data_IF_737416129586
#
_entry.id   IF_737416129586
#
_cell.length_a   1.000
_cell.length_b   1.000
_cell.length_c   1.000
_cell.angle_alpha   90.00
_cell.angle_beta   90.00
_cell.angle_gamma   90.00
#
_symmetry.space_group_name_H-M   'P 1'
#
loop_
_entity.id
_entity.type
_entity.pdbx_description
1 polymer ?
#
# COMPACT_ATOMS: atom_id res chain seq x y z
N UNK A 1 -16.81 -3.18 7.95
CA UNK A 1 -17.43 -4.06 9.25
C UNK A 1 -17.01 -5.34 9.16
N UNK A 2 -17.73 -6.20 8.58
CA UNK A 2 -17.09 -7.72 8.18
C UNK A 2 -16.37 -8.35 8.23
N UNK A 3 -15.77 -7.57 7.60
CA UNK A 3 -14.04 -8.30 7.45
C UNK A 3 -13.06 -8.44 9.03
N UNK A 4 -13.38 -6.94 9.67
CA UNK A 4 -13.12 -7.60 11.17
C UNK A 4 -13.18 -8.30 11.92
N UNK A 5 -14.69 -8.09 11.66
CA UNK A 5 -15.49 -8.95 12.91
C UNK A 5 -14.93 -10.28 12.51
N UNK A 6 -14.79 -10.90 11.06
CA UNK A 6 -14.01 -12.51 10.90
C UNK A 6 -12.74 -12.42 10.92
N UNK A 7 -11.87 -11.50 11.22
CA UNK A 7 -10.43 -11.20 11.81
C UNK A 7 -10.72 -11.54 13.12
N UNK A 8 -11.44 -11.18 13.91
CA UNK A 8 -11.66 -10.79 15.44
C UNK A 8 -12.27 -12.68 15.78
N UNK A 9 -13.03 -12.93 14.83
CA UNK A 9 -13.61 -14.42 15.20
C UNK A 9 -12.62 -15.41 15.04
N UNK A 10 -11.95 -15.32 13.71
CA UNK A 10 -10.72 -16.30 13.04
C UNK A 10 -9.67 -16.34 14.26
N UNK A 11 -9.31 -14.80 15.18
CA UNK A 11 -8.03 -15.02 16.26
C UNK A 11 -8.51 -15.63 17.44
N UNK A 12 -9.93 -15.11 17.93
CA UNK A 12 -10.86 -15.72 19.22
C UNK A 12 -10.38 -17.38 18.47
N UNK A 13 -11.05 -17.99 17.50
CA UNK A 13 -11.04 -19.54 17.10
C UNK A 13 -9.80 -20.63 17.12
N UNK A 14 -9.00 -19.71 16.59
CA UNK A 14 -7.19 -19.82 16.76
C UNK A 14 -6.62 -19.75 18.26
N UNK A 15 -6.94 -19.25 18.68
CA UNK A 15 -6.72 -18.53 20.08
C UNK A 15 -6.94 -19.80 21.12
N UNK A 16 -7.81 -20.05 21.14
CA UNK A 16 -8.68 -21.42 21.86
C UNK A 16 -8.30 -22.78 21.45
N UNK A 17 -7.78 -23.14 20.44
CA UNK A 17 -7.50 -24.08 19.55
C UNK A 17 -5.69 -24.22 20.20
N UNK A 18 -4.35 -22.84 20.07
CA UNK A 18 -3.46 -22.99 19.46
C UNK A 18 -2.86 -22.58 21.45
N UNK A 19 -2.82 -21.48 22.17
CA UNK A 19 -2.65 -21.25 23.33
C UNK A 19 -2.72 -22.86 24.30
N UNK A 20 -3.00 -22.99 24.25
CA UNK A 20 -2.99 -24.31 25.30
C UNK A 20 -1.97 -25.04 24.89
N UNK A 21 -1.67 -25.15 24.05
CA UNK A 21 -0.20 -25.54 23.52
C UNK A 21 0.84 -24.99 23.41
N UNK A 22 0.94 -23.67 23.21
CA UNK A 22 2.18 -22.55 22.85
C UNK A 22 2.33 -22.06 24.39
N UNK A 23 1.64 -22.01 25.57
CA UNK A 23 1.29 -20.91 26.07
C UNK A 23 1.34 -19.31 25.77
N UNK A 24 0.98 -18.20 26.59
CA UNK A 24 0.70 -16.94 26.29
C UNK A 24 2.54 -16.68 25.58
N UNK A 25 3.12 -16.73 26.09
CA UNK A 25 4.57 -16.44 25.40
C UNK A 25 4.74 -16.62 24.19
N UNK A 26 4.54 -17.79 23.77
CA UNK A 26 4.96 -18.69 22.38
C UNK A 26 3.80 -17.81 21.53
N UNK A 27 2.71 -17.88 22.01
CA UNK A 27 1.48 -17.43 21.37
C UNK A 27 1.49 -16.50 21.07
N UNK A 28 1.90 -15.10 21.63
CA UNK A 28 1.65 -13.63 21.31
C UNK A 28 3.25 -13.63 20.48
N UNK A 29 4.67 -14.03 20.58
CA UNK A 29 5.45 -13.93 19.74
C UNK A 29 5.22 -14.95 18.21
N UNK A 30 4.47 -15.83 18.43
CA UNK A 30 4.13 -16.33 17.04
C UNK A 30 3.22 -15.78 16.23
N UNK A 31 2.82 -15.15 16.97
CA UNK A 31 1.44 -14.15 16.51
C UNK A 31 2.36 -12.59 15.76
N UNK A 32 3.06 -12.01 16.28
CA UNK A 32 3.88 -10.67 15.81
C UNK A 32 5.01 -11.04 14.51
N UNK A 33 5.41 -11.92 15.08
CA UNK A 33 6.52 -12.94 14.05
C UNK A 33 6.09 -12.80 12.87
N UNK A 34 4.71 -13.13 12.68
CA UNK A 34 4.27 -14.35 11.53
C UNK A 34 3.34 -13.10 10.69
N UNK A 35 2.82 -11.52 11.50
CA UNK A 35 2.38 -10.72 11.26
C UNK A 35 3.69 -9.87 10.17
N UNK A 36 4.78 -9.62 10.84
CA UNK A 36 6.00 -8.87 10.38
C UNK A 36 6.24 -9.89 8.87
N UNK A 37 6.19 -11.18 8.70
CA UNK A 37 6.17 -12.24 7.79
C UNK A 37 4.98 -11.85 6.89
N UNK A 38 4.12 -12.03 7.00
CA UNK A 38 2.79 -11.44 6.10
C UNK A 38 3.15 -9.71 5.78
N UNK A 39 3.56 -9.07 6.20
CA UNK A 39 3.66 -7.20 5.87
C UNK A 39 4.54 -7.76 4.91
N UNK A 40 6.07 -8.10 5.15
CA UNK A 40 7.17 -8.50 4.16
C UNK A 40 6.65 -9.07 2.97
N UNK A 41 6.07 -10.30 2.51
CA UNK A 41 5.46 -10.54 1.67
C UNK A 41 4.24 -9.33 1.27
N UNK A 42 3.59 -9.02 1.29
CA UNK A 42 2.83 -8.17 1.47
C UNK A 42 3.54 -6.78 0.19
N UNK A 43 4.40 -6.23 1.10
CA UNK A 43 5.76 -5.14 0.76
C UNK A 43 5.89 -5.77 -0.60
N UNK A 44 6.64 -6.63 -0.56
CA UNK A 44 7.44 -7.51 -1.97
C UNK A 44 6.64 -7.69 -3.36
N UNK A 45 5.33 -8.41 -2.68
CA UNK A 45 4.31 -8.62 -3.97
C UNK A 45 3.64 -7.61 -4.17
N UNK A 46 3.14 -6.54 -3.87
CA UNK A 46 2.67 -5.55 -3.90
C UNK A 46 2.98 -4.31 -3.85
N UNK A 47 2.57 -3.46 -5.40
CA UNK A 47 3.68 -2.36 -5.42
C UNK A 47 3.34 -0.79 -4.28
N UNK A 48 1.87 -0.96 -4.84
CA UNK A 48 1.27 0.11 -4.10
C UNK A 48 0.33 -0.03 -3.01
N UNK A 49 0.29 -1.23 -2.10
CA UNK A 49 -0.86 -1.84 -1.17
C UNK A 49 -0.53 -1.38 0.25
N UNK A 50 -0.66 -0.74 0.85
CA UNK A 50 -0.12 -0.59 2.05
C UNK A 50 -1.21 -1.31 3.21
N UNK A 51 -0.56 -2.45 2.87
CA UNK A 51 -1.66 -4.06 3.82
C UNK A 51 -1.32 -3.66 5.18
N UNK A 52 -2.06 -2.89 6.01
CA UNK A 52 -1.85 -2.99 7.36
C UNK A 52 -3.02 -3.53 8.22
N UNK A 53 -3.04 -5.13 8.20
CA UNK A 53 -4.13 -6.25 8.47
C UNK A 53 -3.68 -7.33 9.72
N UNK A 54 -4.23 -7.51 10.48
CA UNK A 54 -4.15 -8.55 11.58
C UNK A 54 -4.67 -9.72 10.85
N UNK A 55 -5.09 -10.07 9.61
CA UNK A 55 -5.34 -11.51 8.64
C UNK A 55 -3.80 -11.95 8.43
N UNK A 56 -2.88 -11.24 8.36
CA UNK A 56 -1.90 -11.67 7.94
C UNK A 56 -1.10 -12.83 9.03
N UNK A 57 -1.18 -12.01 10.21
CA UNK A 57 -0.84 -12.31 11.66
C UNK A 57 -1.91 -14.03 11.90
N UNK A 58 -2.94 -13.69 11.69
CA UNK A 58 -4.13 -14.70 12.13
C UNK A 58 -3.51 -15.98 10.81
N UNK A 59 -3.11 -15.80 9.68
CA UNK A 59 -3.13 -17.15 9.00
C UNK A 59 -2.03 -17.49 9.51
N UNK A 60 -0.48 -16.66 9.75
CA UNK A 60 0.96 -17.07 10.31
C UNK A 60 -0.02 -18.06 11.44
N UNK A 61 -0.81 -17.89 12.46
CA UNK A 61 -1.50 -18.71 13.62
C UNK A 61 -1.98 -19.99 13.13
N UNK A 62 -2.68 -19.78 12.07
CA UNK A 62 -3.23 -21.29 11.50
C UNK A 62 -1.73 -22.10 10.67
N UNK A 63 -0.81 -21.65 10.10
CA UNK A 63 0.30 -21.79 9.80
C UNK A 63 1.22 -22.71 11.11
N UNK A 64 0.85 -21.69 12.16
CA UNK A 64 1.77 -22.36 13.12
C UNK A 64 0.95 -23.85 13.51
N UNK A 65 -0.36 -24.04 13.85
CA UNK A 65 -1.10 -24.83 13.80
C UNK A 65 -1.02 -25.92 13.03
N UNK A 66 -0.94 -25.38 11.79
CA UNK A 66 -0.55 -26.76 10.97
C UNK A 66 0.38 -27.57 10.88
N UNK A 67 1.61 -26.57 11.33
CA UNK A 67 2.94 -27.32 11.64
C UNK A 67 2.63 -27.87 12.95
N UNK A 68 1.89 -27.66 14.18
CA UNK A 68 1.99 -28.62 14.84
C UNK A 68 1.25 -29.84 14.62
N UNK A 69 -0.29 -29.76 13.86
CA UNK A 69 -0.55 -30.84 13.32
C UNK A 69 -0.08 -32.25 12.75
N UNK A 70 1.64 -31.58 12.13
CA UNK A 70 2.25 -32.90 11.53
C UNK A 70 2.92 -33.33 12.00
N UNK A 71 3.14 -32.83 13.65
CA UNK A 71 3.80 -33.86 14.32
C UNK A 71 3.00 -34.43 15.19
N UNK A 72 3.49 -34.84 16.51
CA UNK A 72 3.38 -36.39 17.57
C UNK A 72 2.40 -35.34 18.68
N UNK A 73 2.35 -33.92 18.72
CA UNK A 73 1.81 -33.05 19.80
C UNK A 73 0.43 -33.01 19.70
N UNK A 74 -0.25 -32.90 18.42
CA UNK A 74 -1.81 -33.05 18.74
C UNK A 74 -1.76 -34.55 18.63
N UNK A 75 -3.22 -35.29 19.00
CA UNK A 75 -3.99 -36.94 19.42
C UNK A 75 -3.64 -37.25 17.77
N UNK A 76 -3.30 -38.35 17.31
CA UNK A 76 -3.28 -38.50 16.39
C UNK A 76 -5.47 -38.63 15.88
N UNK A 77 -6.21 -38.63 16.53
CA UNK A 77 -7.33 -39.22 16.22
C UNK A 77 -8.03 -37.20 15.59
N UNK A 78 -7.90 -36.73 16.31
CA UNK A 78 -8.04 -34.93 15.98
C UNK A 78 -7.40 -34.26 15.00
N UNK A 79 -6.67 -34.95 14.70
CA UNK A 79 -5.48 -34.44 13.39
C UNK A 79 -6.03 -33.94 12.10
N UNK A 80 -6.88 -34.80 11.88
CA UNK A 80 -7.77 -35.21 10.43
C UNK A 80 -8.77 -34.06 10.22
N UNK A 81 -9.51 -33.93 11.35
CA UNK A 81 -10.57 -33.20 11.42
C UNK A 81 -10.17 -31.89 10.72
N UNK A 82 -8.88 -31.53 12.10
CA UNK A 82 -8.55 -29.74 12.04
C UNK A 82 -7.88 -29.65 11.35
N UNK A 83 -7.15 -30.37 9.96
CA UNK A 83 -6.45 -30.05 9.53
C UNK A 83 -7.88 -30.05 8.06
N UNK A 84 -8.58 -30.60 7.88
CA UNK A 84 -9.94 -30.49 6.94
C UNK A 84 -10.22 -28.97 7.53
N UNK A 85 -10.80 -28.79 8.77
CA UNK A 85 -11.00 -27.28 8.77
C UNK A 85 -10.38 -26.24 8.77
N UNK A 86 -8.72 -26.39 8.80
CA UNK A 86 -7.88 -25.46 8.42
C UNK A 86 -8.09 -25.46 7.18
N UNK A 87 -7.65 -26.24 6.22
CA UNK A 87 -7.76 -26.40 5.21
C UNK A 87 -8.59 -25.66 4.29
N UNK A 88 -10.25 -25.98 5.26
CA UNK A 88 -11.37 -25.64 4.13
C UNK A 88 -11.51 -24.00 4.55
N UNK A 89 -11.03 -23.26 5.69
CA UNK A 89 -10.87 -21.65 6.02
C UNK A 89 -9.53 -21.08 5.22
N UNK A 90 -8.74 -21.42 5.20
CA UNK A 90 -7.64 -20.78 4.72
C UNK A 90 -7.89 -21.50 2.89
N UNK A 91 -8.04 -22.07 2.64
CA UNK A 91 -8.79 -22.08 0.56
C UNK A 91 -10.13 -21.45 0.43
N UNK A 92 -10.81 -21.12 1.38
CA UNK A 92 -12.31 -19.78 1.18
C UNK A 92 -11.36 -19.08 1.42
N UNK A 93 -10.37 -18.16 2.54
CA UNK A 93 -10.02 -17.18 2.50
C UNK A 93 -9.31 -16.32 0.94
N UNK A 94 -8.10 -17.47 0.81
CA UNK A 94 -7.36 -17.35 -0.22
C UNK A 94 -8.16 -17.03 -1.60
N UNK A 95 -9.13 -17.74 -1.74
CA UNK A 95 -10.29 -17.59 -3.00
C UNK A 95 -10.84 -16.57 -3.02
N UNK A 96 -11.17 -15.93 -1.83
CA UNK A 96 -12.10 -14.70 -1.97
C UNK A 96 -10.71 -13.56 -1.95
N UNK A 97 -9.50 -13.81 -2.19
CA UNK A 97 -8.83 -12.81 -1.64
C UNK A 97 -7.77 -12.68 -3.39
N UNK A 98 -8.75 -13.77 -4.61
CA UNK A 98 -8.25 -13.41 -5.70
C UNK A 98 -9.86 -12.35 -6.20
N UNK A 99 -10.30 -12.17 -5.92
CA UNK A 99 -12.01 -11.37 -6.16
C UNK A 99 -11.35 -9.76 -5.79
N UNK A 100 -10.41 -9.52 -5.67
CA UNK A 100 -9.69 -7.93 -5.11
C UNK A 100 -10.14 -7.40 -3.38
N UNK A 101 -9.32 -6.36 -2.91
CA UNK A 101 -9.68 -5.58 -1.92
C UNK A 101 -9.01 -6.62 -0.36
N UNK A 102 -8.37 -8.06 -0.59
CA UNK A 102 -7.89 -8.54 0.38
C UNK A 102 -6.30 -9.34 -0.45
N UNK A 103 -5.16 -8.52 0.69
CA UNK A 103 -4.01 -9.03 0.50
C UNK A 103 -3.52 -10.56 0.43
N UNK A 104 -3.82 -11.30 -0.73
CA UNK A 104 -3.24 -12.68 -0.32
C UNK A 104 -1.93 -13.02 -0.09
N UNK A 105 -0.77 -11.97 -0.65
CA UNK A 105 0.79 -12.31 -0.38
C UNK A 105 1.12 -11.90 1.40
N UNK A 106 0.13 -11.07 1.77
CA UNK A 106 0.30 -11.01 3.57
C UNK A 106 -0.34 -12.25 4.23
N UNK A 107 -1.70 -13.27 3.26
CA UNK A 107 -2.08 -14.34 3.77
C UNK A 107 -0.85 -15.33 3.39
N UNK A 108 -0.53 -15.56 2.43
CA UNK A 108 0.54 -16.57 2.62
C UNK A 108 2.20 -16.42 2.85
N UNK A 109 2.53 -15.28 2.82
CA UNK A 109 3.97 -14.73 3.90
C UNK A 109 3.12 -15.24 5.05
N UNK A 110 2.66 -14.93 5.46
CA UNK A 110 1.94 -14.92 7.15
C UNK A 110 2.00 -16.61 7.48
N UNK A 111 1.03 -17.68 6.72
CA UNK A 111 0.85 -19.14 6.97
C UNK A 111 2.53 -19.58 6.57
N UNK A 112 3.25 -19.07 5.64
CA UNK A 112 4.56 -19.77 5.78
C UNK A 112 5.61 -19.40 6.63
N UNK A 113 5.11 -17.88 7.02
CA UNK A 113 6.33 -17.76 8.57
C UNK A 113 5.65 -18.47 9.08
N UNK A 114 4.59 -18.72 9.82
CA UNK A 114 3.86 -19.37 10.63
C UNK A 114 4.20 -21.08 10.75
N UNK A 115 4.41 -21.75 9.48
CA UNK A 115 4.72 -22.89 9.47
C UNK A 115 6.24 -23.05 9.84
N UNK A 116 7.16 -21.91 9.59
CA UNK A 116 8.50 -21.86 10.01
C UNK A 116 8.29 -22.15 11.60
N UNK A 117 7.80 -21.04 12.22
CA UNK A 117 7.32 -20.72 13.26
C UNK A 117 7.22 -21.71 14.46
N UNK A 118 5.90 -22.43 13.81
CA UNK A 118 5.48 -23.75 14.62
C UNK A 118 6.52 -25.01 14.67
N UNK A 119 7.44 -25.20 13.46
CA UNK A 119 8.39 -26.12 13.59
C UNK A 119 9.13 -26.16 14.38
N UNK A 120 9.62 -24.65 14.21
CA UNK A 120 11.06 -24.13 15.35
C UNK A 120 10.64 -24.35 17.05
N UNK A 121 9.38 -23.98 17.28
CA UNK A 121 8.82 -23.89 18.67
C UNK A 121 8.92 -25.51 19.23
N UNK A 122 8.81 -26.55 17.95
CA UNK A 122 8.30 -27.75 18.53
C UNK A 122 9.27 -28.56 19.55
N UNK A 123 10.83 -28.39 19.39
CA UNK A 123 11.63 -29.20 20.20
C UNK A 123 11.53 -28.97 21.46
N UNK A 124 11.02 -27.23 21.49
CA UNK A 124 10.69 -27.07 23.06
C UNK A 124 9.48 -27.02 23.67
N UNK A 125 8.50 -27.84 23.05
CA UNK A 125 7.30 -28.00 23.19
C UNK A 125 6.99 -29.25 23.72
N UNK A 126 7.88 -30.38 23.14
CA UNK A 126 8.29 -31.64 23.83
C UNK A 126 8.80 -32.16 24.69
N UNK A 127 10.11 -30.66 24.61
CA UNK A 127 10.63 -31.55 26.09
C UNK A 127 10.75 -30.19 26.82
N UNK A 128 10.13 -29.54 27.49
CA UNK A 128 9.91 -28.35 28.41
C UNK A 128 11.28 -27.50 28.67
N UNK A 129 12.26 -27.31 28.07
CA UNK A 129 13.50 -26.77 28.92
C UNK A 129 13.29 -25.25 29.69
N UNK A 130 13.82 -24.30 30.54
CA UNK A 130 13.47 -23.80 30.66
C UNK A 130 14.72 -22.25 29.60
N UNK A 131 15.53 -22.85 29.29
CA UNK A 131 16.39 -22.16 28.14
C UNK A 131 15.93 -22.41 26.79
N UNK A 132 15.75 -23.31 26.33
CA UNK A 132 15.13 -23.26 25.27
C UNK A 132 14.24 -22.57 24.57
N UNK A 133 13.08 -22.58 25.45
CA UNK A 133 11.99 -21.25 24.86
C UNK A 133 12.10 -20.17 25.09
N UNK A 134 13.17 -19.18 25.65
CA UNK A 134 13.09 -17.90 24.93
C UNK A 134 14.60 -17.68 24.29
N UNK A 135 15.18 -18.91 23.74
CA UNK A 135 16.12 -19.15 22.92
C UNK A 135 16.01 -18.97 21.73
N UNK A 136 14.61 -19.71 21.17
CA UNK A 136 14.03 -19.83 20.18
C UNK A 136 13.38 -19.06 19.75
N UNK A 137 12.47 -17.85 20.39
CA UNK A 137 11.83 -16.80 20.42
C UNK A 137 13.17 -15.73 20.35
N UNK A 138 13.93 -15.50 21.02
CA UNK A 138 15.28 -14.48 20.68
C UNK A 138 15.51 -15.12 19.10
N UNK A 139 15.79 -16.09 18.91
CA UNK A 139 16.98 -16.44 17.61
C UNK A 139 15.20 -16.07 16.28
N UNK A 140 13.85 -16.57 16.24
CA UNK A 140 12.96 -16.58 15.74
C UNK A 140 12.85 -14.48 15.51
N UNK A 141 12.72 -14.00 16.46
CA UNK A 141 12.71 -12.64 16.31
C UNK A 141 13.83 -11.97 15.56
N UNK A 142 15.21 -12.16 16.23
CA UNK A 142 16.33 -11.85 15.15
C UNK A 142 16.36 -11.98 13.61
N UNK A 143 16.09 -13.03 13.70
CA UNK A 143 15.84 -13.70 12.15
C UNK A 143 15.11 -13.23 11.55
N UNK A 144 14.04 -12.85 11.71
CA UNK A 144 12.87 -12.56 10.99
C UNK A 144 12.82 -10.99 11.05
N UNK A 145 13.81 -10.60 12.18
CA UNK A 145 13.46 -8.89 12.60
C UNK A 145 14.53 -8.73 11.16
N UNK A 146 16.15 -9.12 10.96
CA UNK A 146 16.96 -8.96 10.45
C UNK A 146 16.76 -9.17 8.68
N UNK A 147 15.89 -10.11 8.71
CA UNK A 147 15.36 -10.60 7.37
C UNK A 147 14.55 -9.56 6.71
N UNK A 148 13.62 -9.12 7.44
CA UNK A 148 12.54 -7.99 6.96
C UNK A 148 13.26 -6.88 6.79
N UNK A 149 14.17 -6.28 7.77
CA UNK A 149 15.10 -5.10 7.38
C UNK A 149 15.81 -5.21 6.14
N UNK A 150 16.68 -6.21 5.71
CA UNK A 150 17.05 -6.89 4.76
C UNK A 150 16.17 -6.56 2.86
N UNK A 151 15.35 -6.92 3.32
CA UNK A 151 13.76 -6.43 2.57
C UNK A 151 12.98 -5.92 2.68
N UNK A 152 12.91 -5.03 3.12
CA UNK A 152 12.26 -3.59 3.31
C UNK A 152 13.50 -2.82 2.64
N UNK A 153 14.72 -2.86 3.06
CA UNK A 153 15.60 -2.08 2.43
C UNK A 153 16.05 -2.13 0.95
N UNK A 154 16.12 -3.38 0.40
CA UNK A 154 16.05 -3.43 -0.87
C UNK A 154 14.52 -3.50 -1.91
N UNK A 155 13.74 -3.64 -1.21
CA UNK A 155 12.32 -2.79 -1.81
C UNK A 155 12.49 -1.05 -1.37
N UNK A 156 13.14 -0.83 -0.42
CA UNK A 156 12.83 0.86 -0.48
C UNK A 156 12.79 1.56 -2.14
N UNK A 157 11.68 1.70 -2.49
CA UNK A 157 11.29 2.56 -3.91
C UNK A 157 11.39 3.88 -3.15
N UNK A 158 11.75 4.84 -4.29
CA UNK A 158 11.64 6.05 -3.87
C UNK A 158 10.78 6.77 -3.63
N UNK A 159 9.21 5.86 -2.99
CA UNK A 159 7.74 6.28 -2.98
C UNK A 159 7.80 7.27 -1.57
N UNK A 160 8.37 7.09 -0.74
CA UNK A 160 8.06 7.90 0.62
C UNK A 160 8.87 9.08 -0.31
N UNK A 161 9.74 9.72 -0.85
CA UNK A 161 10.21 10.40 -1.51
C UNK A 161 8.98 11.38 -2.44
N UNK A 162 8.83 10.46 -3.21
CA UNK A 162 7.44 10.68 -4.32
C UNK A 162 6.26 11.38 -3.43
N UNK A 163 5.95 10.71 -2.02
CA UNK A 163 4.98 11.24 -1.32
C UNK A 163 4.55 12.75 -1.30
N UNK A 164 5.94 12.89 -0.68
CA UNK A 164 6.70 14.19 0.03
C UNK A 164 6.52 15.36 -1.06
N UNK A 165 6.88 14.50 -2.54
CA UNK A 165 7.35 15.41 -3.54
C UNK A 165 5.49 15.52 -4.30
N UNK A 166 4.92 15.01 -3.94
CA UNK A 166 3.36 14.94 -4.84
C UNK A 166 2.67 15.99 -3.71
N UNK A 167 2.66 16.09 -2.80
CA UNK A 167 2.39 17.08 -1.64
C UNK A 167 2.84 18.35 -1.98
N UNK A 168 3.62 18.61 -2.30
CA UNK A 168 4.47 20.05 -3.11
C UNK A 168 3.59 20.34 -4.36
N UNK A 169 3.48 18.99 -5.21
CA UNK A 169 2.88 19.70 -6.78
C UNK A 169 1.39 20.00 -6.10
N UNK A 170 0.55 19.15 -4.99
CA UNK A 170 -0.27 19.77 -4.62
C UNK A 170 -0.58 21.23 -4.57
N UNK A 171 -0.12 21.72 -3.88
CA UNK A 171 0.83 23.07 -2.89
C UNK A 171 0.89 23.65 -4.21
N UNK A 172 1.12 23.55 -4.98
CA UNK A 172 1.77 24.35 -6.94
C UNK A 172 0.62 24.26 -7.52
N UNK A 173 -0.33 23.46 -7.69
CA UNK A 173 -1.64 23.02 -8.61
C UNK A 173 -2.35 24.31 -7.69
N UNK A 174 -2.98 24.15 -6.59
CA UNK A 174 -3.28 24.77 -5.87
C UNK A 174 -3.14 26.41 -6.07
N UNK A 175 -1.96 26.90 -6.02
CA UNK A 175 -1.77 27.96 -6.78
C UNK A 175 -1.80 28.50 -8.18
N UNK A 176 -1.25 27.63 -8.78
CA UNK A 176 -1.64 27.91 -10.03
C UNK A 176 -3.24 27.45 -10.55
N UNK A 177 -3.87 26.95 -9.57
CA UNK A 177 -5.16 27.60 -10.11
C UNK A 177 -6.01 28.79 -10.14
N UNK A 178 -5.21 29.27 -9.39
CA UNK A 178 -5.74 30.93 -8.62
C UNK A 178 -6.94 31.43 -9.19
N UNK A 179 -6.42 31.47 -11.10
CA UNK A 179 -7.15 31.88 -12.16
C UNK A 179 -8.55 31.80 -12.17
N UNK A 180 -8.95 30.36 -11.58
CA UNK A 180 -10.21 30.60 -11.47
C UNK A 180 -11.12 30.83 -10.61
N UNK A 181 -10.19 30.89 -9.71
CA UNK A 181 -10.98 31.29 -8.12
C UNK A 181 -11.22 33.41 -8.16
N UNK A 182 -10.83 33.56 -9.17
CA UNK A 182 -11.10 34.98 -9.34
C UNK A 182 -12.17 35.33 -9.32
N UNK A 183 -12.86 36.29 -8.77
CA UNK A 183 -14.29 37.36 -9.00
C UNK A 183 -14.66 37.20 -10.08
N UNK A 184 -15.50 37.25 -10.79
CA UNK A 184 -16.21 38.48 -12.27
C UNK A 184 -15.92 39.05 -12.58
N UNK A 185 -15.42 39.76 -11.64
CA UNK A 185 -15.25 41.43 -11.55
C UNK A 185 -13.78 41.85 -12.03
N UNK A 186 -13.31 41.32 -11.83
CA UNK A 186 -11.55 41.36 -11.47
C UNK A 186 -11.30 41.84 -13.00
N UNK A 187 -10.39 42.74 -12.93
CA UNK A 187 -10.00 43.78 -14.25
C UNK A 187 -8.67 42.64 -15.36
N UNK A 188 -9.00 42.93 -16.63
CA UNK A 188 -7.83 42.20 -17.72
C UNK A 188 -6.31 42.33 -16.44
N UNK A 189 -5.60 43.40 -15.75
CA UNK A 189 -4.93 43.78 -15.73
C UNK A 189 -4.62 42.54 -13.99
N UNK A 190 -5.74 42.89 -13.47
CA UNK A 190 -5.33 41.46 -12.54
C UNK A 190 -5.32 39.73 -13.09
N UNK A 191 -6.49 39.92 -14.00
CA UNK A 191 -6.56 38.00 -14.48
C UNK A 191 -5.21 38.22 -15.17
N UNK A 192 -4.26 39.33 -16.18
CA UNK A 192 -2.88 38.81 -16.06
C UNK A 192 -1.83 38.55 -15.23
N UNK A 193 -2.00 39.29 -14.01
CA UNK A 193 -0.71 39.17 -12.93
C UNK A 193 -1.24 37.73 -12.36
N UNK A 194 -2.04 37.32 -12.52
CA UNK A 194 -2.38 35.97 -11.56
C UNK A 194 -2.60 35.09 -12.53
N UNK A 195 -2.16 35.00 -13.88
CA UNK A 195 -1.42 34.08 -15.26
C UNK A 195 -0.26 33.91 -14.93
N UNK A 196 0.68 34.99 -15.02
CA UNK A 196 2.10 35.26 -14.67
C UNK A 196 2.33 34.84 -13.59
N UNK A 197 2.16 35.29 -12.32
CA UNK A 197 2.83 35.69 -11.53
C UNK A 197 2.47 34.38 -10.75
N UNK A 198 0.88 33.65 -10.78
CA UNK A 198 0.61 32.37 -9.72
C UNK A 198 0.65 31.14 -11.37
N UNK A 199 -0.21 31.66 -11.91
CA UNK A 199 -0.49 30.20 -13.11
C UNK A 199 0.59 29.82 -13.64
N UNK A 200 1.06 30.41 -14.62
CA UNK A 200 2.13 29.71 -15.66
C UNK A 200 3.32 29.21 -15.06
N UNK A 201 3.84 30.10 -13.69
CA UNK A 201 4.94 29.87 -12.95
C UNK A 201 4.95 28.83 -12.18
N UNK A 202 3.49 28.39 -11.26
CA UNK A 202 3.43 26.97 -10.51
C UNK A 202 3.24 26.36 -11.32
N UNK A 203 2.61 26.34 -12.73
CA UNK A 203 2.74 25.05 -13.83
C UNK A 203 4.27 24.70 -14.36
N UNK A 204 4.93 25.49 -14.24
CA UNK A 204 6.40 25.19 -15.02
C UNK A 204 7.38 24.61 -13.96
N UNK A 205 7.01 25.23 -12.52
CA UNK A 205 7.46 24.45 -11.24
C UNK A 205 6.93 22.75 -11.24
N UNK A 206 5.75 22.92 -11.35
CA UNK A 206 5.14 21.19 -11.61
C UNK A 206 5.41 20.03 -12.45
N UNK A 207 5.80 21.14 -13.61
CA UNK A 207 6.31 20.27 -14.61
C UNK A 207 7.30 19.73 -14.37
N UNK A 208 9.10 20.66 -13.70
CA UNK A 208 10.20 20.48 -13.41
C UNK A 208 10.01 19.39 -12.39
N UNK A 209 8.78 19.29 -11.36
CA UNK A 209 8.80 18.52 -10.25
C UNK A 209 8.15 17.27 -10.76
N UNK A 210 7.46 16.93 -11.51
CA UNK A 210 6.86 15.99 -12.44
C UNK A 210 8.26 15.32 -12.79
N UNK A 211 9.19 15.48 -13.97
CA UNK A 211 10.44 15.30 -14.20
C UNK A 211 11.63 15.14 -13.15
N UNK A 212 11.71 15.74 -11.88
CA UNK A 212 12.20 15.40 -11.17
C UNK A 212 11.63 14.00 -10.28
N UNK A 213 10.50 13.79 -10.08
CA UNK A 213 9.70 12.44 -9.15
C UNK A 213 9.49 11.22 -10.72
N UNK A 214 9.44 11.49 -11.55
CA UNK A 214 9.86 10.57 -12.90
C UNK A 214 11.23 9.94 -12.86
N UNK A 215 12.22 10.39 -12.45
CA UNK A 215 13.53 9.85 -12.36
C UNK A 215 13.91 8.95 -10.97
N UNK A 216 12.61 8.93 -10.25
CA UNK A 216 12.76 8.25 -9.12
C UNK A 216 12.39 6.77 -9.63
N UNK A 217 12.86 5.61 -8.29
CA UNK A 217 12.86 4.22 -8.82
C UNK A 217 11.77 4.18 -7.98
N UNK A 218 10.40 4.00 -8.94
CA UNK A 218 9.36 3.89 -8.80
C UNK A 218 8.58 2.56 -9.64
N UNK A 219 7.03 2.28 -9.04
CA UNK A 219 6.35 0.79 -9.96
C UNK A 219 5.85 1.80 -11.30
N UNK A 220 6.08 0.95 -12.19
CA UNK A 220 5.48 1.31 -13.62
C UNK A 220 4.28 1.94 -13.62
N UNK A 221 3.11 1.82 -12.48
CA UNK A 221 1.75 2.41 -12.47
C UNK A 221 1.80 3.75 -11.78
N UNK A 222 2.93 4.16 -11.18
CA UNK A 222 3.49 5.94 -10.62
C UNK A 222 3.99 6.31 -12.08
N UNK A 223 4.88 5.71 -12.91
CA UNK A 223 5.33 6.15 -14.25
C UNK A 223 4.50 6.49 -15.04
N UNK A 224 3.19 5.32 -15.13
CA UNK A 224 2.08 6.24 -16.06
C UNK A 224 1.47 7.34 -15.36
N UNK A 225 1.12 7.25 -14.42
CA UNK A 225 0.75 8.43 -13.60
C UNK A 225 1.44 9.96 -13.55
N UNK A 226 2.60 9.66 -13.65
CA UNK A 226 3.79 10.54 -14.17
C UNK A 226 3.49 11.39 -15.38
N UNK A 227 3.60 10.74 -16.19
CA UNK A 227 2.96 11.16 -17.93
C UNK A 227 2.01 11.64 -17.76
N UNK A 228 1.01 11.45 -17.20
CA UNK A 228 -0.29 11.77 -17.28
C UNK A 228 -0.54 13.05 -16.54
N UNK A 229 0.38 13.14 -15.52
CA UNK A 229 0.47 14.69 -14.96
C UNK A 229 1.23 15.62 -15.53
N UNK A 230 2.21 15.26 -16.44
CA UNK A 230 2.99 15.93 -17.12
C UNK A 230 2.51 16.29 -18.16
N UNK A 231 1.30 15.88 -18.73
CA UNK A 231 1.03 16.29 -19.90
C UNK A 231 -0.17 17.15 -19.52
N UNK A 232 -0.84 16.66 -18.41
CA UNK A 232 -1.81 18.06 -17.75
C UNK A 232 -1.09 18.71 -17.90
N UNK A 233 0.23 19.52 -17.07
CA UNK A 233 0.73 20.29 -16.60
C UNK A 233 1.23 21.29 -18.46
N UNK A 234 1.28 20.29 -19.14
CA UNK A 234 2.00 20.98 -20.39
C UNK A 234 0.80 21.60 -20.94
N UNK A 235 -0.87 21.09 -20.64
CA UNK A 235 -1.49 21.41 -21.43
C UNK A 235 -2.57 23.09 -20.54
N UNK A 236 -2.40 22.63 -19.08
CA UNK A 236 -2.65 24.30 -18.46
C UNK A 236 -1.46 24.89 -18.68
N UNK A 237 -0.26 24.84 -19.08
CA UNK A 237 0.71 26.27 -19.89
C UNK A 237 -0.01 26.48 -20.70
N UNK A 238 -0.33 25.53 -21.64
CA UNK A 238 -0.51 26.41 -22.65
C UNK A 238 -2.37 27.07 -23.06
N UNK A 239 -3.23 26.67 -21.76
CA UNK A 239 -4.51 27.08 -21.71
C UNK A 239 -4.15 28.60 -20.99
N UNK A 240 -3.16 28.55 -19.74
CA UNK A 240 -2.56 29.87 -19.58
C UNK A 240 -2.37 31.00 -20.39
N UNK A 241 -1.50 30.60 -21.14
CA UNK A 241 -0.51 31.57 -22.36
C UNK A 241 -1.38 31.91 -23.48
N UNK A 242 -2.66 30.92 -23.78
CA UNK A 242 -3.52 31.23 -24.89
C UNK A 242 -4.61 32.11 -24.13
N UNK A 243 -5.16 32.03 -23.06
CA UNK A 243 -6.05 33.20 -22.19
C UNK A 243 -5.17 34.18 -22.37
N UNK A 244 -4.19 34.68 -21.73
CA UNK A 244 -3.24 35.47 -21.87
C UNK A 244 -3.28 36.45 -23.15
N UNK A 245 -3.04 35.74 -24.20
CA UNK A 245 -2.90 36.05 -25.37
C UNK A 245 -4.17 37.08 -25.72
N UNK A 246 -5.49 35.95 -25.69
CA UNK A 246 -7.23 36.79 -25.50
C UNK A 246 -7.11 37.77 -25.01
N UNK A 247 -6.63 37.72 -23.87
CA UNK A 247 -7.28 38.90 -22.71
C UNK A 247 -6.10 40.23 -23.82
N UNK A 248 -4.92 40.17 -23.81
CA UNK A 248 -4.40 41.57 -24.55
C UNK A 248 -4.28 41.65 -25.63
N UNK A 249 -4.35 41.13 -26.60
CA UNK A 249 -5.26 41.31 -28.04
C UNK A 249 -6.65 41.70 -27.84
N UNK A 250 -7.79 41.68 -26.48
CA UNK A 250 -8.69 42.23 -26.96
C UNK A 250 -9.70 41.10 -27.89
N UNK A 251 -9.90 39.98 -27.87
CA UNK A 251 -9.93 39.38 -29.07
C UNK A 251 -10.75 37.64 -28.68
N UNK A 252 -11.91 37.50 -29.20
CA UNK A 252 -12.41 36.37 -28.54
C UNK A 252 -11.50 35.11 -30.00
N UNK A 253 -10.60 34.92 -30.27
CA UNK A 253 -10.57 34.35 -31.83
C UNK A 253 -9.72 32.82 -31.19
N UNK A 254 -9.25 32.82 -29.92
CA UNK A 254 -9.04 31.67 -29.00
C UNK A 254 -9.74 31.03 -28.35
N UNK A 255 -11.25 31.48 -28.11
CA UNK A 255 -11.96 30.75 -27.12
C UNK A 255 -12.16 29.31 -27.93
N UNK A 256 -12.44 29.06 -28.87
CA UNK A 256 -12.00 27.21 -29.40
C UNK A 256 -11.13 26.88 -29.13
N UNK A 257 -10.02 27.37 -29.27
CA UNK A 257 -8.82 26.55 -28.95
C UNK A 257 -8.70 26.45 -27.08
N UNK A 258 -9.30 27.41 -26.80
CA UNK A 258 -9.15 27.25 -24.97
C UNK A 258 -9.94 26.10 -24.60
N UNK A 259 -11.25 26.25 -25.61
CA UNK A 259 -12.41 25.18 -25.04
C UNK A 259 -11.76 23.99 -25.70
N UNK A 260 -10.99 23.89 -26.17
CA UNK A 260 -10.18 22.20 -26.56
C UNK A 260 -9.30 21.91 -25.67
N UNK A 261 -8.56 22.89 -25.16
CA UNK A 261 -7.74 22.43 -23.77
C UNK A 261 -8.86 22.11 -22.50
N UNK A 262 -9.53 22.54 -22.58
CA UNK A 262 -10.28 22.10 -21.30
C UNK A 262 -10.81 21.20 -21.37
N UNK A 263 -11.47 20.50 -22.33
CA UNK A 263 -11.87 19.10 -22.92
C UNK A 263 -10.97 18.11 -22.79
N UNK A 264 -9.47 18.60 -23.29
CA UNK A 264 -8.69 17.46 -23.05
C UNK A 264 -7.96 17.41 -21.65
N UNK A 265 -8.13 18.42 -20.85
CA UNK A 265 -7.76 18.42 -19.03
C UNK A 265 -8.92 17.79 -18.49
N UNK A 266 -9.71 17.71 -18.87
CA UNK A 266 -10.65 16.76 -18.20
C UNK A 266 -11.28 15.79 -18.61
N UNK A 267 -10.80 15.18 -19.58
CA UNK A 267 -9.94 14.02 -20.25
C UNK A 267 -8.75 13.15 -19.27
N UNK A 268 -7.55 13.87 -18.58
CA UNK A 268 -6.81 13.76 -18.39
C UNK A 268 -7.26 13.80 -16.80
N UNK A 269 -7.95 14.42 -16.48
CA UNK A 269 -7.79 14.66 -14.78
C UNK A 269 -9.44 12.68 -14.44
N UNK A 270 -9.77 12.62 -16.00
CA UNK A 270 -11.07 11.46 -15.65
C UNK A 270 -9.74 10.37 -15.38
N UNK A 271 -9.15 9.93 -16.67
CA UNK A 271 -7.98 9.02 -16.33
C UNK A 271 -7.05 8.76 -14.96
N UNK A 272 -6.60 10.04 -14.53
CA UNK A 272 -6.07 10.42 -13.68
C UNK A 272 -6.73 9.65 -12.21
N UNK A 273 -7.73 9.65 -11.79
CA UNK A 273 -8.84 9.05 -10.80
C UNK A 273 -9.06 7.65 -11.30
N UNK A 274 -8.49 7.08 -12.58
CA UNK A 274 -8.79 5.50 -12.28
C UNK A 274 -7.66 5.12 -12.34
N UNK A 275 -6.47 5.70 -12.19
CA UNK A 275 -5.01 5.45 -11.79
C UNK A 275 -5.23 5.02 -10.55
N UNK A 276 -5.50 4.12 -9.62
CA UNK A 276 -5.34 3.91 -8.06
C UNK A 276 -4.03 2.99 -7.95
#
# INVERSE_FOLDING_TARGET
IFHLLMNMYALVYIGLLLEPYLGRARFLSAYLIAGISGSVASIFWNDLTISAGASGAIFGMYGVFVALLTTKLIEKSARKSLLISIGVFVFYNLANGLKGGIDNAAHIGGLLGGLVIGYSFYPSLIKPDKILKPITIGILTIVFSIGSFGIVKNISSDIGKYDEDMQLFVQLEQKALGLFRLPQTSTDEQILFEIENNGIKNWEESLKLIEKVDAYDLPDALHLRNARLKEYCQLRIKSYKTIQKAITEGTNKYDNEINVFNIEIEKIITELSQIQ
#
